data_IF_046987952853
#
_entry.id   IF_046987952853
#
_cell.length_a   1.000
_cell.length_b   1.000
_cell.length_c   1.000
_cell.angle_alpha   90.00
_cell.angle_beta   90.00
_cell.angle_gamma   90.00
#
_symmetry.space_group_name_H-M   'P 1'
#
loop_
_entity.id
_entity.type
_entity.pdbx_description
1 polymer ?
#
# COMPACT_ATOMS: atom_id res chain seq x y z
N UNK A 1 -9.92 56.23 -35.34
CA UNK A 1 -9.77 55.64 -34.34
C UNK A 1 -8.88 54.05 -35.06
N UNK A 2 -7.80 54.47 -34.52
CA UNK A 2 -6.41 52.70 -34.74
C UNK A 2 -6.75 52.10 -33.36
N UNK A 3 -7.45 50.58 -34.69
CA UNK A 3 -7.35 49.32 -34.21
C UNK A 3 -5.91 48.77 -33.21
N UNK A 4 -6.05 49.30 -31.97
CA UNK A 4 -4.76 48.46 -31.42
C UNK A 4 -4.70 47.05 -31.17
N UNK A 5 -4.25 46.29 -31.94
CA UNK A 5 -3.61 44.80 -31.51
C UNK A 5 -3.36 44.09 -30.33
N UNK A 6 -3.00 44.93 -29.69
CA UNK A 6 -2.62 45.22 -28.50
C UNK A 6 -3.71 44.59 -27.35
N UNK A 7 -5.18 44.86 -27.44
CA UNK A 7 -6.42 44.64 -26.90
C UNK A 7 -6.84 43.16 -27.53
N UNK A 8 -6.90 43.33 -28.52
CA UNK A 8 -7.14 41.74 -28.93
C UNK A 8 -6.27 40.85 -28.92
N UNK A 9 -5.11 40.86 -28.14
CA UNK A 9 -4.24 39.95 -27.79
C UNK A 9 -4.56 39.58 -26.49
N UNK A 10 -4.97 40.85 -25.54
CA UNK A 10 -5.29 41.02 -23.99
C UNK A 10 -6.71 39.94 -23.83
N UNK A 11 -7.26 40.24 -24.71
CA UNK A 11 -8.87 39.86 -24.49
C UNK A 11 -8.86 37.98 -24.98
N UNK A 12 -8.14 37.52 -26.05
CA UNK A 12 -7.99 36.30 -26.15
C UNK A 12 -7.33 35.60 -25.47
N UNK A 13 -6.43 35.93 -24.98
CA UNK A 13 -5.38 35.89 -23.54
C UNK A 13 -6.36 35.32 -22.73
N UNK A 14 -7.23 36.20 -22.24
CA UNK A 14 -8.07 36.08 -20.98
C UNK A 14 -9.08 35.26 -21.48
N UNK A 15 -9.69 34.99 -22.62
CA UNK A 15 -10.94 34.04 -22.82
C UNK A 15 -10.26 32.41 -22.85
N UNK A 16 -9.28 32.33 -23.49
CA UNK A 16 -8.51 31.03 -23.06
C UNK A 16 -8.01 30.98 -21.69
N UNK A 17 -7.54 31.29 -20.69
CA UNK A 17 -7.50 31.55 -19.17
C UNK A 17 -8.75 31.44 -18.58
N UNK A 18 -9.84 31.79 -18.60
CA UNK A 18 -11.27 31.95 -18.09
C UNK A 18 -12.02 30.50 -18.78
N UNK A 19 -12.00 30.11 -19.81
CA UNK A 19 -12.12 28.58 -20.78
C UNK A 19 -11.65 27.54 -19.40
N UNK A 20 -10.34 27.64 -19.93
CA UNK A 20 -8.98 26.25 -18.73
C UNK A 20 -9.69 26.83 -17.39
N UNK A 21 -9.54 27.43 -16.71
CA UNK A 21 -10.08 27.75 -15.31
C UNK A 21 -11.51 27.36 -14.97
N UNK A 22 -12.28 27.23 -15.86
CA UNK A 22 -13.97 26.94 -15.58
C UNK A 22 -13.99 25.19 -16.56
N UNK A 23 -13.10 24.66 -17.06
CA UNK A 23 -12.76 23.28 -17.41
C UNK A 23 -12.09 22.70 -16.35
N UNK A 24 -10.84 22.92 -15.51
CA UNK A 24 -10.47 22.64 -14.28
C UNK A 24 -11.70 22.25 -13.17
N UNK A 25 -12.68 23.60 -13.11
CA UNK A 25 -13.60 23.79 -12.06
C UNK A 25 -14.62 22.60 -12.11
N UNK A 26 -14.87 22.21 -13.62
CA UNK A 26 -15.91 21.44 -14.13
C UNK A 26 -15.38 19.66 -13.71
N UNK A 27 -13.96 20.22 -13.93
CA UNK A 27 -13.40 18.30 -13.65
C UNK A 27 -13.32 18.19 -11.90
N UNK A 28 -12.62 19.19 -10.99
CA UNK A 28 -13.10 19.42 -9.81
C UNK A 28 -14.40 19.23 -9.26
N UNK A 29 -15.67 19.51 -9.79
CA UNK A 29 -16.95 19.31 -9.66
C UNK A 29 -17.26 17.73 -9.97
N UNK A 30 -16.46 17.30 -10.85
CA UNK A 30 -16.85 16.02 -11.13
C UNK A 30 -16.11 14.95 -10.22
N UNK A 31 -14.32 15.08 -10.01
CA UNK A 31 -13.90 14.57 -8.25
C UNK A 31 -14.73 14.57 -7.58
N UNK A 32 -14.60 13.09 -6.94
CA UNK A 32 -15.29 12.88 -5.99
C UNK A 32 -14.53 13.29 -4.39
N UNK A 33 -15.07 13.55 -3.27
CA UNK A 33 -13.88 14.34 -2.48
C UNK A 33 -14.22 12.54 -1.39
N UNK A 34 -13.13 12.56 -1.02
CA UNK A 34 -12.66 11.80 -0.13
C UNK A 34 -13.16 12.32 1.29
N UNK A 35 -13.62 12.43 2.60
CA UNK A 35 -12.92 13.19 3.68
C UNK A 35 -12.77 11.91 4.91
N UNK A 36 -12.05 12.42 5.13
CA UNK A 36 -10.72 10.97 6.39
C UNK A 36 -11.12 11.76 7.80
N UNK A 37 -11.82 11.44 8.48
CA UNK A 37 -11.76 11.23 9.89
C UNK A 37 -11.09 10.24 10.98
N UNK A 38 -10.79 10.52 11.98
CA UNK A 38 -9.95 9.25 13.10
C UNK A 38 -10.74 9.26 14.27
N UNK A 39 -11.00 8.29 14.46
CA UNK A 39 -11.28 8.04 15.47
C UNK A 39 -10.72 7.04 16.70
N UNK A 40 -11.19 6.30 17.86
CA UNK A 40 -11.08 5.23 18.57
C UNK A 40 -11.44 4.21 18.06
N UNK A 41 -10.06 2.94 17.52
CA UNK A 41 -11.40 1.56 17.34
C UNK A 41 -12.50 0.86 18.27
N UNK A 42 -13.29 1.26 17.93
CA UNK A 42 -14.33 0.34 18.60
C UNK A 42 -15.73 -0.73 17.77
N UNK A 43 -14.33 -1.55 17.25
CA UNK A 43 -14.77 -2.19 15.76
C UNK A 43 -15.00 -3.53 17.20
N UNK A 44 -16.16 -4.70 16.80
CA UNK A 44 -15.92 -5.62 17.54
C UNK A 44 -15.72 -6.83 16.38
N UNK A 45 -14.92 -6.70 15.02
CA UNK A 45 -14.35 -7.49 14.36
C UNK A 45 -13.35 -8.23 15.36
N UNK A 46 -13.31 -9.50 14.82
CA UNK A 46 -12.37 -10.52 16.00
C UNK A 46 -11.36 -11.29 14.89
N UNK A 47 -12.00 -11.18 13.57
CA UNK A 47 -10.48 -11.55 13.00
C UNK A 47 -10.58 -10.58 11.95
N UNK A 48 -9.39 -10.56 10.54
CA UNK A 48 -9.21 -9.77 9.48
C UNK A 48 -9.19 -11.11 8.56
N UNK A 49 -9.14 -10.87 7.22
CA UNK A 49 -8.54 -11.41 6.18
C UNK A 49 -7.60 -11.02 5.55
N UNK A 50 -6.32 -12.16 5.66
CA UNK A 50 -5.16 -11.27 5.61
C UNK A 50 -4.99 -12.02 3.71
N UNK A 51 -5.07 -11.12 2.55
CA UNK A 51 -4.47 -11.49 1.09
C UNK A 51 -2.90 -11.73 0.89
N UNK A 52 -2.63 -12.28 0.17
CA UNK A 52 -1.17 -12.69 -0.07
C UNK A 52 -1.17 -13.47 -1.58
N UNK A 53 -0.01 -12.41 -2.34
CA UNK A 53 0.87 -13.42 -3.69
C UNK A 53 2.03 -12.67 -3.40
N UNK A 54 3.23 -13.62 -3.15
CA UNK A 54 4.32 -13.71 -2.76
C UNK A 54 5.09 -14.84 -3.56
N UNK A 55 6.17 -14.26 -4.23
CA UNK A 55 6.59 -15.05 -5.08
C UNK A 55 8.14 -15.86 -4.39
N UNK A 56 8.77 -16.32 -4.14
CA UNK A 56 9.93 -17.22 -3.57
C UNK A 56 11.06 -17.69 -4.70
N UNK A 57 12.38 -16.85 -5.23
CA UNK A 57 12.94 -17.46 -6.45
C UNK A 57 13.57 -18.63 -6.58
N UNK A 58 14.00 -18.92 -5.37
CA UNK A 58 15.05 -20.46 -5.08
C UNK A 58 14.64 -21.36 -4.04
N UNK A 59 13.16 -20.63 -3.88
CA UNK A 59 12.69 -22.17 -2.73
C UNK A 59 11.27 -22.64 -3.75
N UNK A 60 11.77 -24.54 -3.59
CA UNK A 60 10.71 -25.35 -3.89
C UNK A 60 9.40 -25.47 -3.72
N UNK A 61 8.03 -25.41 -4.29
CA UNK A 61 6.89 -25.67 -4.03
C UNK A 61 6.53 -26.27 -2.83
N UNK A 62 7.52 -27.47 -2.29
CA UNK A 62 7.39 -28.50 -1.60
C UNK A 62 7.56 -27.94 -0.19
N UNK A 63 8.64 -26.77 -0.41
CA UNK A 63 9.16 -26.81 1.36
C UNK A 63 8.53 -25.27 1.25
N UNK A 64 8.09 -24.32 0.48
CA UNK A 64 7.24 -23.47 1.54
C UNK A 64 6.13 -23.78 1.72
N UNK A 65 5.57 -23.22 3.25
CA UNK A 65 4.80 -23.20 3.84
C UNK A 65 4.23 -21.83 4.82
N UNK A 66 3.08 -21.61 4.61
CA UNK A 66 2.99 -20.30 5.41
C UNK A 66 2.33 -20.65 6.56
N UNK A 67 3.04 -20.26 8.07
CA UNK A 67 2.30 -20.82 9.01
C UNK A 67 1.82 -19.36 9.30
N UNK A 68 0.72 -19.72 9.98
CA UNK A 68 0.13 -18.44 11.24
C UNK A 68 -0.21 -18.56 12.77
N UNK A 69 0.88 -17.57 13.30
CA UNK A 69 0.99 -17.92 14.77
C UNK A 69 0.35 -16.74 15.73
N UNK A 70 -0.16 -16.65 16.46
CA UNK A 70 -0.38 -15.67 17.56
C UNK A 70 0.12 -14.90 18.48
N UNK A 71 -0.10 -13.94 18.87
CA UNK A 71 1.00 -13.59 20.10
C UNK A 71 1.50 -14.54 21.36
N UNK A 72 0.77 -15.35 21.19
CA UNK A 72 1.09 -16.77 22.61
C UNK A 72 2.22 -17.30 22.00
N UNK A 73 2.28 -17.62 20.27
CA UNK A 73 3.26 -18.76 19.89
C UNK A 73 2.57 -19.79 19.58
N UNK A 74 1.33 -19.62 19.68
CA UNK A 74 0.67 -20.79 19.47
C UNK A 74 0.02 -20.51 17.66
N UNK A 75 0.20 -21.99 17.23
CA UNK A 75 -0.68 -22.01 15.42
C UNK A 75 -2.33 -21.75 15.73
N UNK A 76 -2.45 -21.03 14.68
CA UNK A 76 -3.62 -20.72 14.90
C UNK A 76 -4.60 -21.58 14.03
N UNK A 77 -5.71 -22.26 14.41
CA UNK A 77 -6.80 -23.91 13.32
C UNK A 77 -6.66 -22.98 12.37
N UNK A 78 -6.92 -23.55 11.34
CA UNK A 78 -6.81 -23.03 9.59
C UNK A 78 -8.52 -22.92 9.95
N UNK A 79 -8.78 -21.69 9.47
CA UNK A 79 -10.12 -21.43 9.36
C UNK A 79 -10.78 -21.79 7.59
N UNK A 80 -12.00 -22.48 7.93
CA UNK A 80 -12.54 -22.91 6.57
C UNK A 80 -12.42 -22.15 5.48
N UNK A 81 -12.41 -20.64 5.43
CA UNK A 81 -12.30 -19.41 4.30
C UNK A 81 -11.12 -19.48 3.92
N UNK A 82 -10.06 -20.37 4.93
CA UNK A 82 -7.96 -20.18 4.75
C UNK A 82 -8.52 -21.19 3.35
N UNK A 83 -7.70 -20.29 2.27
CA UNK A 83 -7.11 -20.86 1.12
C UNK A 83 -5.68 -20.75 0.86
N UNK A 84 -4.92 -21.86 0.32
CA UNK A 84 -3.79 -21.59 -0.56
C UNK A 84 -3.77 -22.28 -1.25
N UNK A 85 -3.09 -21.64 -2.81
CA UNK A 85 -2.60 -22.62 -4.21
C UNK A 85 -1.20 -21.90 -4.30
N UNK A 86 -0.16 -23.32 -4.47
CA UNK A 86 1.38 -23.12 -4.85
C UNK A 86 1.66 -23.59 -6.15
N UNK A 87 2.32 -22.48 -7.22
CA UNK A 87 2.45 -22.89 -8.66
C UNK A 87 3.76 -22.74 -8.36
N UNK A 88 4.57 -23.46 -9.75
CA UNK A 88 6.10 -23.69 -9.59
C UNK A 88 5.97 -22.77 -10.74
N UNK A 89 7.19 -21.49 -10.44
CA UNK A 89 6.75 -20.26 -11.42
C UNK A 89 8.65 -20.15 -11.94
N UNK A 90 9.10 -19.79 -13.04
CA UNK A 90 10.60 -19.58 -13.66
C UNK A 90 10.32 -18.06 -13.43
N UNK A 91 11.70 -17.87 -12.46
CA UNK A 91 11.76 -16.61 -11.97
C UNK A 91 12.80 -15.94 -12.21
N UNK A 92 13.01 -14.70 -12.79
CA UNK A 92 14.40 -14.21 -13.28
C UNK A 92 14.98 -13.70 -11.51
N UNK A 93 16.47 -13.78 -11.64
CA UNK A 93 17.21 -13.55 -10.44
C UNK A 93 18.03 -12.71 -10.48
N UNK A 94 18.29 -11.49 -10.04
CA UNK A 94 19.27 -10.42 -10.52
C UNK A 94 20.72 -11.13 -10.07
N UNK A 95 21.62 -10.96 -11.47
CA UNK A 95 22.70 -11.36 -12.01
C UNK A 95 22.81 -12.99 -12.27
N UNK A 96 21.76 -13.44 -12.17
CA UNK A 96 22.05 -14.97 -12.89
C UNK A 96 21.40 -14.57 -14.41
N UNK A 97 22.03 -15.70 -15.27
CA UNK A 97 21.53 -15.58 -16.75
C UNK A 97 20.31 -16.46 -17.24
N UNK A 98 19.89 -17.18 -15.94
CA UNK A 98 19.12 -18.27 -16.20
C UNK A 98 18.13 -18.24 -14.90
N UNK A 99 16.75 -17.99 -15.46
CA UNK A 99 15.52 -18.23 -14.90
C UNK A 99 15.63 -19.53 -13.71
N UNK A 100 15.44 -19.16 -12.49
CA UNK A 100 15.46 -19.84 -11.72
C UNK A 100 14.06 -20.37 -11.03
N UNK A 101 13.79 -22.15 -10.89
CA UNK A 101 12.86 -22.58 -10.35
C UNK A 101 12.41 -22.32 -8.93
N UNK A 102 11.40 -21.25 -8.63
CA UNK A 102 10.67 -20.71 -7.50
C UNK A 102 9.35 -21.20 -7.54
N UNK A 103 8.67 -20.76 -6.72
CA UNK A 103 7.47 -21.24 -5.59
C UNK A 103 6.59 -19.86 -5.64
N UNK A 104 5.63 -19.76 -6.32
CA UNK A 104 4.60 -18.87 -6.18
C UNK A 104 3.35 -19.04 -5.47
N UNK A 105 3.43 -18.52 -3.96
CA UNK A 105 2.26 -18.61 -3.11
C UNK A 105 0.87 -17.59 -3.48
N UNK A 106 0.21 -18.16 -3.58
CA UNK A 106 -1.14 -17.25 -4.06
C UNK A 106 -2.55 -17.58 -2.80
N UNK A 107 -3.33 -16.90 -1.83
CA UNK A 107 -3.80 -17.26 -0.69
C UNK A 107 -4.55 -16.62 0.48
N UNK A 108 -5.32 -16.91 1.34
CA UNK A 108 -6.16 -16.07 1.98
C UNK A 108 -5.84 -16.81 3.09
N UNK A 109 -6.25 -16.10 4.29
CA UNK A 109 -6.28 -16.49 5.27
C UNK A 109 -6.87 -15.80 6.50
N UNK A 110 -7.61 -16.15 7.57
CA UNK A 110 -8.12 -15.37 8.57
C UNK A 110 -7.77 -15.53 9.92
N UNK A 111 -7.01 -14.58 10.39
CA UNK A 111 -6.27 -14.23 11.61
C UNK A 111 -6.55 -13.14 12.65
N UNK A 112 -6.68 -13.57 13.99
CA UNK A 112 -7.20 -13.00 14.90
C UNK A 112 -6.82 -11.35 14.74
N UNK A 113 -7.75 -10.32 15.57
CA UNK A 113 -7.91 -9.19 15.66
C UNK A 113 -6.47 -9.12 17.02
N UNK A 114 -5.28 -9.11 16.52
CA UNK A 114 -4.35 -8.53 17.84
C UNK A 114 -3.20 -8.62 17.30
N UNK A 115 -2.18 -8.71 18.21
CA UNK A 115 -0.82 -9.12 17.25
C UNK A 115 -0.72 -10.74 17.17
N UNK A 116 0.43 -10.56 16.02
CA UNK A 116 0.28 -11.97 15.74
C UNK A 116 1.81 -11.96 14.81
N UNK A 117 2.02 -13.21 13.51
CA UNK A 117 2.95 -13.30 13.10
C UNK A 117 2.49 -14.18 12.18
N UNK A 118 2.65 -14.11 10.97
CA UNK A 118 2.62 -15.14 9.88
C UNK A 118 4.18 -15.27 8.95
N UNK A 119 4.41 -16.08 8.86
CA UNK A 119 5.92 -16.46 8.47
C UNK A 119 6.13 -17.88 7.54
N UNK A 120 7.03 -17.71 6.80
CA UNK A 120 8.13 -18.73 5.94
C UNK A 120 9.09 -19.24 6.36
N UNK A 121 9.29 -20.58 7.36
CA UNK A 121 10.38 -20.50 7.32
C UNK A 121 11.36 -22.53 6.76
N UNK A 122 12.30 -22.50 6.46
CA UNK A 122 12.71 -23.54 5.67
C UNK A 122 12.61 -25.31 6.79
N UNK A 123 12.07 -26.16 6.13
CA UNK A 123 11.82 -26.91 7.49
C UNK A 123 10.12 -27.82 7.46
N UNK A 124 10.38 -28.56 7.84
CA UNK A 124 8.59 -29.28 8.48
C UNK A 124 7.90 -28.65 9.29
N UNK A 125 7.17 -27.84 9.33
CA UNK A 125 6.20 -27.45 10.65
C UNK A 125 5.83 -28.68 11.37
N UNK A 126 6.15 -28.68 12.40
CA UNK A 126 6.36 -29.64 13.61
C UNK A 126 5.24 -29.21 15.18
N UNK A 127 4.73 -29.54 15.42
CA UNK A 127 3.85 -28.74 16.38
C UNK A 127 4.09 -29.93 18.12
N UNK A 128 5.19 -29.08 18.87
CA UNK A 128 5.25 -29.87 20.00
C UNK A 128 4.82 -29.19 21.09
N UNK A 129 3.86 -30.00 21.60
CA UNK A 129 3.50 -29.79 22.95
C UNK A 129 4.35 -28.36 24.25
N UNK A 130 5.83 -28.98 24.43
CA UNK A 130 6.62 -28.34 25.01
C UNK A 130 7.15 -27.14 24.21
N UNK A 131 7.52 -27.49 23.01
CA UNK A 131 8.73 -26.38 22.22
C UNK A 131 7.45 -25.44 21.31
N UNK A 132 6.13 -25.47 21.20
CA UNK A 132 5.51 -25.02 20.61
C UNK A 132 5.55 -25.18 18.97
N UNK A 133 4.91 -24.29 18.12
CA UNK A 133 5.22 -24.50 16.74
C UNK A 133 6.69 -24.04 16.67
N UNK A 134 7.32 -25.41 15.86
CA UNK A 134 8.56 -25.05 15.46
C UNK A 134 8.83 -25.81 13.83
N UNK A 135 10.22 -25.57 13.14
CA UNK A 135 10.10 -26.11 12.26
C UNK A 135 11.39 -27.03 12.03
N UNK A 136 11.23 -28.08 12.34
CA UNK A 136 12.25 -29.32 12.23
C UNK A 136 12.60 -29.28 11.00
N UNK A 137 14.09 -28.63 10.92
CA UNK A 137 15.00 -29.54 9.64
C UNK A 137 15.56 -30.54 10.13
N UNK A 138 16.62 -31.53 8.81
CA UNK A 138 16.89 -33.04 9.53
C UNK A 138 18.01 -32.44 9.48
N UNK A 139 18.82 -32.73 10.70
CA UNK A 139 19.80 -32.86 10.88
C UNK A 139 21.25 -33.22 10.22
N UNK A 140 20.96 -34.59 9.42
CA UNK A 140 21.49 -34.75 8.51
C UNK A 140 21.65 -33.92 7.23
N UNK A 141 21.11 -32.98 6.79
CA UNK A 141 20.65 -31.59 5.56
C UNK A 141 20.63 -30.87 6.09
N UNK A 142 20.84 -30.53 7.14
CA UNK A 142 20.97 -28.96 7.81
C UNK A 142 22.07 -27.81 6.98
N UNK A 143 22.88 -28.00 6.85
CA UNK A 143 23.93 -27.20 6.30
C UNK A 143 23.32 -27.46 4.82
N UNK A 144 23.09 -27.79 3.84
CA UNK A 144 22.70 -27.76 2.57
C UNK A 144 21.24 -27.08 2.40
N UNK A 145 20.05 -27.55 3.34
CA UNK A 145 19.17 -27.34 3.54
C UNK A 145 18.86 -25.73 3.28
N UNK A 146 19.77 -25.31 4.93
CA UNK A 146 20.16 -24.00 4.85
C UNK A 146 20.69 -23.15 4.25
N UNK A 147 21.93 -23.52 3.28
CA UNK A 147 22.56 -22.67 2.23
C UNK A 147 21.33 -22.67 0.94
N UNK A 148 20.49 -23.81 0.32
CA UNK A 148 19.40 -23.66 -0.01
C UNK A 148 18.38 -22.70 -0.09
N UNK A 149 18.11 -22.32 1.32
CA UNK A 149 17.37 -21.43 1.57
C UNK A 149 17.77 -20.25 1.72
N UNK A 150 17.74 -19.59 0.24
CA UNK A 150 18.05 -18.33 -0.07
C UNK A 150 16.38 -17.89 0.04
N UNK A 151 16.11 -17.01 0.69
CA UNK A 151 14.77 -16.56 1.05
C UNK A 151 14.77 -14.97 0.42
N UNK A 152 15.14 -14.83 -0.95
CA UNK A 152 15.03 -14.03 -2.13
C UNK A 152 13.48 -14.28 -2.40
N UNK A 153 12.40 -13.49 -2.55
CA UNK A 153 11.25 -12.95 -2.72
C UNK A 153 10.99 -11.62 -2.75
N UNK A 154 9.36 -11.95 -3.72
CA UNK A 154 8.79 -10.56 -4.16
C UNK A 154 7.26 -11.06 -3.78
N UNK A 155 6.71 -9.91 -3.21
CA UNK A 155 5.48 -9.26 -2.77
C UNK A 155 5.23 -8.71 -3.72
N UNK A 156 4.13 -9.60 -4.42
CA UNK A 156 3.22 -8.80 -5.69
C UNK A 156 1.74 -8.27 -5.07
N UNK A 157 1.23 -9.27 -4.17
CA UNK A 157 -0.03 -8.32 -3.50
C UNK A 157 -0.13 -8.87 -2.05
N UNK A 158 0.23 -7.92 -0.92
CA UNK A 158 -0.40 -7.99 0.49
C UNK A 158 -1.49 -7.01 1.01
N UNK A 159 -2.81 -7.71 1.01
CA UNK A 159 -3.72 -6.68 2.35
C UNK A 159 -3.97 -7.40 3.04
N UNK A 160 -4.76 -6.69 4.05
CA UNK A 160 -5.35 -6.84 5.47
C UNK A 160 -6.44 -6.30 5.26
N UNK A 161 -7.84 -7.27 5.82
CA UNK A 161 -9.32 -6.75 4.92
C UNK A 161 -9.71 -6.21 3.92
N UNK A 162 -10.87 -6.07 3.37
CA UNK A 162 -11.14 -5.99 1.82
C UNK A 162 -10.76 -4.60 1.21
N UNK A 163 -10.25 -4.88 -0.25
CA UNK A 163 -9.96 -3.75 -1.21
C UNK A 163 -11.12 -2.58 -1.04
N UNK A 164 -10.89 -1.58 -1.20
CA UNK A 164 -11.22 -0.70 -1.78
C UNK A 164 -10.67 0.48 -2.81
N UNK A 165 -11.53 1.21 -3.09
CA UNK A 165 -10.92 2.06 -4.34
C UNK A 165 -9.87 2.94 -3.67
N UNK A 166 -8.77 3.38 -4.79
CA UNK A 166 -7.71 4.44 -3.76
C UNK A 166 -7.03 3.53 -3.10
N UNK A 167 -7.26 2.13 -2.36
CA UNK A 167 -6.45 1.43 -1.52
C UNK A 167 -4.97 1.35 -2.05
N UNK A 168 -3.79 1.65 -1.07
CA UNK A 168 -2.36 1.45 -1.55
C UNK A 168 -1.71 0.78 -0.33
N UNK A 169 -1.21 -0.72 -0.76
CA UNK A 169 -0.84 -1.56 -0.12
C UNK A 169 1.00 -0.85 0.04
N UNK A 170 1.53 -1.18 0.92
CA UNK A 170 2.53 -0.57 1.51
C UNK A 170 4.21 -1.84 1.08
N UNK A 171 3.42 -2.89 0.78
CA UNK A 171 4.29 -3.72 0.27
C UNK A 171 4.13 -4.60 -1.02
N UNK A 172 3.30 -3.82 -1.61
CA UNK A 172 2.97 -4.59 -2.86
C UNK A 172 3.93 -3.83 -4.05
N UNK A 173 5.15 -4.80 -4.78
CA UNK A 173 6.08 -4.94 -5.52
C UNK A 173 6.72 -5.10 -5.05
N UNK A 174 7.18 -5.51 -3.52
CA UNK A 174 8.57 -5.04 -2.56
C UNK A 174 9.32 -6.86 -2.73
N UNK A 175 10.31 -6.31 -3.30
CA UNK A 175 11.31 -7.59 -3.37
C UNK A 175 12.40 -7.74 -2.55
N UNK A 176 13.03 -8.61 -2.02
CA UNK A 176 14.43 -8.88 -0.84
C UNK A 176 15.25 -9.73 -2.01
N UNK A 177 15.87 -9.42 -2.43
CA UNK A 177 17.21 -10.56 -2.98
C UNK A 177 18.04 -10.61 -1.72
N UNK A 178 18.62 -11.92 -1.39
CA UNK A 178 19.62 -12.27 -0.18
C UNK A 178 20.61 -13.39 -0.60
N UNK A 179 21.55 -13.28 -1.01
CA UNK A 179 22.66 -14.25 -0.93
C UNK A 179 22.98 -15.17 0.48
N UNK A 180 22.57 -14.39 1.59
CA UNK A 180 23.03 -15.03 3.33
C UNK A 180 21.82 -15.86 3.69
N UNK A 181 22.30 -16.83 4.60
CA UNK A 181 20.65 -16.86 5.42
C UNK A 181 20.48 -15.76 6.37
N UNK A 182 19.30 -15.51 6.01
CA UNK A 182 18.67 -14.26 7.03
C UNK A 182 17.37 -14.21 7.51
N UNK A 183 17.59 -14.04 8.51
CA UNK A 183 16.02 -14.20 9.58
C UNK A 183 15.63 -12.24 8.69
N UNK A 184 14.81 -12.16 8.28
CA UNK A 184 13.81 -11.11 7.68
C UNK A 184 12.62 -11.14 8.12
N UNK A 185 12.24 -9.72 8.90
CA UNK A 185 11.62 -9.24 9.36
C UNK A 185 10.57 -7.64 8.87
N UNK A 186 9.54 -8.16 8.51
CA UNK A 186 8.64 -7.14 8.09
C UNK A 186 7.60 -6.94 9.50
N UNK A 187 7.78 -5.51 10.31
CA UNK A 187 7.04 -5.04 11.13
C UNK A 187 5.60 -4.69 10.53
N UNK A 188 4.55 -4.68 10.36
CA UNK A 188 3.30 -4.64 9.90
C UNK A 188 2.66 -4.05 10.69
N UNK A 189 2.31 -2.52 10.89
CA UNK A 189 1.11 -1.60 12.06
C UNK A 189 0.14 -1.29 11.22
N UNK A 190 -0.79 -2.30 11.51
CA UNK A 190 -2.42 -2.42 10.77
C UNK A 190 -2.96 -0.55 11.70
N UNK A 191 -3.77 -0.25 10.58
CA UNK A 191 -4.44 0.73 11.04
C UNK A 191 -6.17 0.45 10.44
N UNK A 192 -6.94 0.24 11.12
CA UNK A 192 -8.70 -0.07 10.76
C UNK A 192 -9.44 1.15 10.00
N UNK A 193 -9.07 0.63 8.84
CA UNK A 193 -10.32 1.96 8.10
C UNK A 193 -11.12 1.31 7.58
N UNK A 194 -12.69 2.11 7.50
CA UNK A 194 -14.05 2.02 7.48
C UNK A 194 -13.81 3.28 6.17
N UNK A 195 -14.42 2.32 4.64
CA UNK A 195 -14.67 2.83 3.54
C UNK A 195 -16.17 2.62 3.61
N UNK A 196 -16.80 4.24 3.76
CA UNK A 196 -18.31 4.76 3.57
C UNK A 196 -18.25 5.27 1.78
N UNK A 197 -18.81 4.72 1.11
CA UNK A 197 -19.78 4.92 -0.45
C UNK A 197 -21.10 4.87 -0.14
N UNK A 198 -21.65 5.90 -0.32
CA UNK A 198 -23.42 5.68 -0.12
C UNK A 198 -23.69 4.57 1.01
N UNK A 199 -24.44 3.99 0.89
CA UNK A 199 -24.82 3.05 1.82
C UNK A 199 -23.53 1.85 1.69
N UNK A 200 -22.90 1.55 1.37
CA UNK A 200 -22.20 0.23 1.31
C UNK A 200 -20.71 0.85 3.02
N UNK A 201 -20.94 -0.31 3.51
CA UNK A 201 -19.57 0.03 4.00
C UNK A 201 -18.91 -1.35 3.85
N UNK A 202 -17.80 -0.75 4.03
CA UNK A 202 -16.21 -1.94 4.00
C UNK A 202 -15.38 -2.00 4.85
N UNK A 203 -14.90 -2.63 5.53
CA UNK A 203 -13.94 -2.89 6.63
C UNK A 203 -12.62 -3.49 5.68
N UNK A 204 -11.83 -2.14 5.99
CA UNK A 204 -10.53 -2.45 6.09
C UNK A 204 -9.51 -2.35 6.69
N UNK A 205 -8.32 -2.23 6.64
CA UNK A 205 -7.26 -1.87 7.18
C UNK A 205 -6.12 -1.51 6.42
N UNK A 206 -5.91 -0.34 6.88
CA UNK A 206 -4.28 0.32 5.97
C UNK A 206 -3.41 -0.37 6.83
N UNK A 207 -2.36 -0.33 5.95
CA UNK A 207 -0.80 -0.48 6.79
C UNK A 207 0.41 0.37 6.78
N UNK A 208 1.36 0.73 7.47
CA UNK A 208 2.45 0.82 7.14
C UNK A 208 3.56 -0.49 7.92
N UNK A 209 5.08 -0.21 7.29
CA UNK A 209 5.92 -1.26 7.49
C UNK A 209 6.91 -0.81 7.84
N UNK A 210 8.23 -1.36 8.69
CA UNK A 210 9.15 -1.21 9.00
C UNK A 210 9.95 -2.52 8.63
N UNK A 211 11.00 -2.87 7.67
CA UNK A 211 11.72 -4.21 7.96
C UNK A 211 12.97 -4.48 8.94
N UNK A 212 13.16 -5.19 8.68
CA UNK A 212 14.65 -5.62 9.52
C UNK A 212 15.19 -6.71 9.43
N UNK A 213 16.52 -6.90 9.06
CA UNK A 213 17.38 -8.24 8.46
C UNK A 213 18.61 -8.30 9.35
N UNK A 214 18.44 -9.47 9.61
CA UNK A 214 19.28 -10.19 10.29
C UNK A 214 20.18 -11.13 9.64
N UNK A 215 21.15 -11.21 9.70
CA UNK A 215 22.42 -12.61 8.98
C UNK A 215 22.62 -13.16 10.51
N UNK A 216 22.14 -14.75 10.15
CA UNK A 216 22.35 -15.49 11.01
C UNK A 216 23.96 -16.62 10.43
N UNK A 217 24.92 -16.31 11.66
CA UNK A 217 26.14 -17.15 11.67
C UNK A 217 25.87 -18.52 12.27
N UNK A 218 25.92 -19.52 11.30
CA UNK A 218 25.61 -20.88 11.80
C UNK A 218 27.10 -21.52 12.75
N UNK A 219 27.64 -20.50 12.55
CA UNK A 219 29.31 -20.91 13.95
C UNK A 219 28.87 -20.43 15.28
N UNK A 220 27.90 -19.79 15.09
CA UNK A 220 27.54 -19.66 16.88
C UNK A 220 26.21 -20.85 17.48
N UNK A 221 26.45 -22.17 17.71
CA UNK A 221 25.99 -23.01 17.75
C UNK A 221 24.77 -22.77 19.20
N UNK A 222 24.97 -21.75 19.95
CA UNK A 222 24.00 -21.56 20.65
C UNK A 222 22.99 -20.91 20.89
N UNK A 223 22.45 -19.91 19.99
CA UNK A 223 21.26 -19.37 20.05
C UNK A 223 20.59 -19.43 18.24
N UNK A 224 20.30 -21.12 17.78
CA UNK A 224 19.70 -21.26 16.56
C UNK A 224 18.48 -20.21 16.32
N UNK A 225 18.55 -19.28 16.24
CA UNK A 225 17.69 -18.05 15.45
C UNK A 225 17.28 -18.41 13.95
N UNK A 226 15.80 -19.38 14.10
CA UNK A 226 15.23 -19.89 12.84
C UNK A 226 15.37 -18.94 11.58
N UNK A 227 16.27 -19.01 10.33
CA UNK A 227 15.94 -18.34 8.93
C UNK A 227 14.62 -18.60 8.73
N UNK A 228 14.26 -17.30 8.34
CA UNK A 228 12.72 -17.01 7.73
C UNK A 228 12.34 -15.61 7.17
N UNK A 229 11.32 -15.69 6.90
CA UNK A 229 10.67 -14.43 6.38
C UNK A 229 9.21 -14.15 7.24
N UNK A 230 9.45 -13.57 8.46
CA UNK A 230 8.28 -13.06 9.47
C UNK A 230 7.25 -11.73 9.32
N UNK A 231 6.35 -11.84 8.97
CA UNK A 231 5.51 -10.51 8.80
C UNK A 231 4.83 -10.77 10.24
N UNK A 232 5.09 -9.47 10.88
CA UNK A 232 4.83 -9.49 11.87
C UNK A 232 3.55 -8.48 12.40
N UNK A 233 2.78 -8.65 12.40
CA UNK A 233 1.43 -7.65 12.55
C UNK A 233 0.75 -7.20 13.97
N UNK A 234 0.99 -6.19 14.15
CA UNK A 234 0.27 -5.28 15.14
C UNK A 234 -0.65 -4.26 15.33
N UNK A 235 -2.23 -3.97 15.66
CA UNK A 235 -3.26 -3.43 15.61
C UNK A 235 -2.70 -1.83 16.25
N UNK A 236 -3.27 -0.15 15.53
CA UNK A 236 -3.32 0.81 16.18
C UNK A 236 -4.05 0.79 16.85
N UNK A 237 -4.29 1.70 18.12
CA UNK A 237 -5.71 1.90 18.33
C UNK A 237 -6.75 3.32 17.53
N UNK A 238 -6.08 3.79 16.50
CA UNK A 238 -6.91 4.71 15.58
C UNK A 238 -7.57 4.27 14.82
N UNK A 239 -8.72 4.47 13.98
CA UNK A 239 -9.60 3.97 13.05
C UNK A 239 -9.62 5.07 11.84
N UNK A 240 -9.77 5.02 10.85
CA UNK A 240 -9.46 5.71 9.85
C UNK A 240 -11.09 5.71 9.48
N UNK A 241 -11.56 6.93 9.14
CA UNK A 241 -13.20 6.86 8.65
C UNK A 241 -12.92 7.52 7.54
N UNK A 242 -13.56 7.00 5.99
CA UNK A 242 -12.89 7.46 4.74
C UNK A 242 -14.10 7.45 3.83
N UNK A 243 -15.18 8.94 4.19
CA UNK A 243 -16.42 9.22 3.72
C UNK A 243 -16.42 9.56 2.32
N UNK A 244 -17.10 8.77 1.36
CA UNK A 244 -17.02 9.67 -0.13
C UNK A 244 -18.40 10.85 -0.09
N UNK A 245 -18.19 11.85 -0.10
CA UNK A 245 -19.13 13.49 0.01
C UNK A 245 -19.23 13.32 -1.89
N UNK A 246 -20.51 13.63 -1.81
CA UNK A 246 -21.06 14.06 -3.31
C UNK A 246 -20.67 15.45 -3.30
N UNK A 247 -20.39 16.53 -3.73
CA UNK A 247 -20.52 17.82 -4.10
C UNK A 247 -21.72 18.36 -4.77
N UNK A 248 -22.45 19.41 -3.76
CA UNK A 248 -23.54 20.04 -3.85
C UNK A 248 -23.32 20.72 -5.26
N UNK A 249 -24.66 21.16 -6.31
CA UNK A 249 -24.21 21.88 -7.45
C UNK A 249 -24.12 23.41 -6.94
N UNK A 250 -24.60 24.01 -5.76
CA UNK A 250 -24.04 25.11 -5.62
C UNK A 250 -23.17 25.94 -5.02
N UNK A 251 -21.73 24.51 -4.67
CA UNK A 251 -20.60 24.59 -4.65
C UNK A 251 -20.04 25.01 -5.82
N UNK A 252 -20.74 24.24 -7.34
CA UNK A 252 -20.10 24.69 -8.97
C UNK A 252 -20.43 26.03 -8.95
N UNK A 253 -21.57 26.48 -8.69
CA UNK A 253 -22.30 27.68 -8.77
C UNK A 253 -21.33 29.02 -7.97
N UNK A 254 -21.31 28.59 -7.32
CA UNK A 254 -20.27 29.87 -6.28
C UNK A 254 -18.93 29.71 -6.59
N UNK A 255 -18.06 28.34 -7.49
CA UNK A 255 -16.78 28.45 -7.90
C UNK A 255 -16.86 28.99 -9.26
N UNK A 256 -18.13 28.93 -10.12
CA UNK A 256 -18.09 29.40 -11.50
C UNK A 256 -17.83 30.98 -11.52
N UNK A 257 -19.21 31.44 -10.33
CA UNK A 257 -18.99 32.79 -10.00
C UNK A 257 -17.98 33.35 -10.10
N UNK A 258 -17.29 33.12 -8.93
CA UNK A 258 -15.71 33.45 -8.74
C UNK A 258 -14.63 33.36 -9.66
N UNK A 259 -14.46 32.32 -10.52
CA UNK A 259 -13.95 32.59 -11.95
C UNK A 259 -14.16 33.92 -12.43
N UNK A 260 -15.79 34.36 -12.83
CA UNK A 260 -16.00 35.27 -13.75
C UNK A 260 -15.88 36.49 -12.87
N UNK A 261 -15.94 36.26 -11.90
CA UNK A 261 -15.69 37.43 -11.11
C UNK A 261 -13.89 37.77 -11.08
N UNK A 262 -13.56 37.05 -10.89
CA UNK A 262 -11.96 37.21 -10.48
C UNK A 262 -11.54 37.28 -11.83
N UNK A 263 -11.90 37.00 -13.25
CA UNK A 263 -11.46 37.65 -14.58
C UNK A 263 -11.73 38.93 -14.99
N UNK A 264 -13.23 39.34 -14.38
CA UNK A 264 -13.24 40.30 -14.56
C UNK A 264 -12.44 41.70 -13.58
N UNK A 265 -12.10 41.01 -12.66
CA UNK A 265 -11.92 42.40 -11.99
C UNK A 265 -10.14 42.43 -12.12
N UNK A 266 -9.45 41.22 -12.82
CA UNK A 266 -8.15 41.16 -13.12
C UNK A 266 -8.01 42.25 -14.37
N UNK A 267 -9.08 42.30 -15.55
CA UNK A 267 -9.25 42.53 -16.56
C UNK A 267 -8.83 43.78 -16.47
N UNK A 268 -9.76 44.92 -15.34
CA UNK A 268 -9.94 45.89 -15.20
C UNK A 268 -9.03 46.65 -14.10
N UNK A 269 -7.67 45.87 -13.55
CA UNK A 269 -6.79 46.52 -13.25
C UNK A 269 -5.71 46.58 -14.32
N UNK A 270 -5.97 45.80 -15.46
CA UNK A 270 -4.62 45.49 -16.46
C UNK A 270 -5.15 46.94 -17.17
N UNK A 271 -6.20 47.06 -17.49
CA UNK A 271 -6.70 48.17 -18.51
C UNK A 271 -6.49 49.82 -17.64
N UNK A 272 -6.54 49.83 -16.06
CA UNK A 272 -6.14 50.77 -15.37
C UNK A 272 -4.75 51.11 -15.28
N UNK A 273 -4.16 50.16 -15.56
CA UNK A 273 -3.10 50.19 -15.58
C UNK A 273 -2.27 50.22 -16.74
N UNK A 274 -2.92 49.91 -17.50
CA UNK A 274 -1.48 50.42 -19.09
C UNK A 274 -2.11 51.71 -19.55
N UNK A 275 -3.25 52.10 -19.25
CA UNK A 275 -3.90 53.87 -19.96
C UNK A 275 -2.86 54.35 -18.86
N UNK A 276 -2.86 54.36 -17.48
CA UNK A 276 -2.36 54.95 -16.30
C UNK A 276 -0.62 55.33 -17.27
N UNK A 277 -0.04 54.03 -16.96
CA UNK A 277 1.19 54.12 -18.11
C UNK A 277 1.32 54.97 -19.27
N UNK A 278 0.25 54.98 -20.00
CA UNK A 278 0.23 55.51 -21.92
C UNK A 278 0.13 56.75 -21.03
N UNK A 279 -0.93 57.13 -19.90
CA UNK A 279 -0.68 59.06 -19.64
C UNK A 279 0.58 59.45 -19.35
N UNK A 280 1.52 58.42 -18.42
CA UNK A 280 2.69 59.08 -17.97
C UNK A 280 3.32 59.10 -19.48
N UNK A 281 3.71 58.51 -20.16
CA UNK A 281 4.41 58.57 -21.66
C UNK A 281 4.01 59.42 -22.41
N UNK A 282 2.79 59.74 -22.47
CA UNK A 282 2.28 60.96 -23.78
C UNK A 282 2.46 62.74 -22.89
N UNK A 283 2.85 62.13 -21.23
CA UNK A 283 2.74 64.02 -21.11
C UNK A 283 4.81 64.32 -20.58
N UNK A 284 4.89 63.75 -21.23
CA UNK A 284 6.92 63.60 -21.13
C UNK A 284 7.29 63.96 -23.06
#
# INVERSE_FOLDING_TARGET
MKKTNAGGIVTAIALVVMFMLTVIEISNFRSVEIIESVTVDTTKEQKIMIRYDISFHEMPCDRVNVDLIDQNGAQQPSDPLDMQAKSKVLLAVPGETYDHEGCRVIGKMMALKGSGNFHVAPGIPTNSPLSGHTHTLNPFTLEDDLRNAKLSHTIHYLSFGYPFPGAKNALDGVSLMTDQIVKHVYYVRLVPTIYVEDNVVISSHQYSVTNHTENIDISNTWTIQMPGIYWKYDFSPMLIKLEQREKYFTHLLTRLSAVIGGVWVVLGILYSSTRHIFEKFTHQ
#
